data_IF_184109549535
#
_entry.id   IF_184109549535
#
_cell.length_a   1.000
_cell.length_b   1.000
_cell.length_c   1.000
_cell.angle_alpha   90.00
_cell.angle_beta   90.00
_cell.angle_gamma   90.00
#
_symmetry.space_group_name_H-M   'P 1'
#
loop_
_entity.id
_entity.type
_entity.pdbx_description
1 polymer ?
#
# COMPACT_ATOMS: atom_id res chain seq x y z
N UNK A 1 2.49 -3.24 -28.90
CA UNK A 1 2.42 -1.53 -28.29
C UNK A 1 3.38 -2.03 -27.35
N UNK A 2 4.37 -1.04 -27.12
CA UNK A 2 5.24 -1.03 -26.07
C UNK A 2 4.46 0.46 -25.22
N UNK A 3 3.46 0.64 -24.58
CA UNK A 3 3.37 1.72 -24.09
C UNK A 3 3.99 2.18 -22.97
N UNK A 4 5.28 1.60 -22.59
CA UNK A 4 6.06 2.14 -21.52
C UNK A 4 6.53 3.30 -22.04
N UNK A 5 7.38 3.42 -23.37
CA UNK A 5 8.30 4.35 -23.80
C UNK A 5 6.71 5.59 -24.43
N UNK A 6 5.90 5.34 -24.90
CA UNK A 6 5.00 6.30 -25.43
C UNK A 6 4.49 7.17 -24.33
N UNK A 7 4.51 6.69 -22.69
CA UNK A 7 3.93 7.35 -21.57
C UNK A 7 5.14 7.96 -20.70
N UNK A 8 6.09 7.49 -20.93
CA UNK A 8 7.69 7.97 -20.08
C UNK A 8 8.96 9.29 -21.07
N UNK A 9 7.62 10.07 -22.10
CA UNK A 9 8.56 10.89 -22.75
C UNK A 9 8.57 12.54 -21.72
N UNK A 10 9.43 12.54 -21.68
CA UNK A 10 10.26 14.12 -20.76
C UNK A 10 9.52 15.53 -22.01
N UNK A 11 9.69 15.47 -23.00
CA UNK A 11 9.65 16.38 -24.20
C UNK A 11 7.62 16.72 -23.73
N UNK A 12 7.12 15.06 -23.96
CA UNK A 12 5.44 15.06 -23.61
C UNK A 12 5.33 15.87 -22.26
N UNK A 13 5.68 15.49 -21.33
CA UNK A 13 5.64 15.92 -19.70
C UNK A 13 5.54 17.05 -19.90
N UNK A 14 6.61 17.80 -20.23
CA UNK A 14 7.14 19.46 -20.24
C UNK A 14 5.96 20.39 -20.92
N UNK A 15 5.98 19.95 -22.44
CA UNK A 15 4.37 19.97 -23.36
C UNK A 15 3.09 20.02 -22.52
N UNK A 16 2.84 19.09 -21.41
CA UNK A 16 2.07 18.99 -21.26
C UNK A 16 1.66 20.02 -19.64
N UNK A 17 2.67 19.85 -19.04
CA UNK A 17 3.24 20.91 -17.70
C UNK A 17 2.72 22.61 -18.60
N UNK A 18 3.23 23.36 -19.38
CA UNK A 18 3.33 23.74 -20.64
C UNK A 18 1.81 25.05 -20.61
N UNK A 19 0.84 23.38 -20.84
CA UNK A 19 -0.48 24.03 -21.53
C UNK A 19 -1.16 23.80 -20.12
N UNK A 20 -0.97 23.64 -19.10
CA UNK A 20 -1.67 23.39 -17.61
C UNK A 20 -1.28 25.00 -17.06
N UNK A 21 -0.10 25.27 -17.32
CA UNK A 21 0.19 26.83 -17.03
C UNK A 21 -0.88 27.77 -17.65
N UNK A 22 -0.76 27.32 -19.16
CA UNK A 22 -1.70 28.13 -19.72
C UNK A 22 -3.47 28.24 -19.36
N UNK A 23 -3.60 27.07 -18.65
CA UNK A 23 -4.99 27.20 -18.64
C UNK A 23 -5.65 27.39 -17.40
N UNK A 24 -4.85 27.34 -16.38
CA UNK A 24 -4.79 27.48 -15.07
C UNK A 24 -4.99 28.98 -14.83
N UNK A 25 -6.52 29.27 -13.90
CA UNK A 25 -6.33 30.81 -14.10
C UNK A 25 -5.74 30.94 -12.66
N UNK A 26 -4.89 32.12 -12.65
CA UNK A 26 -3.72 32.74 -11.54
C UNK A 26 -5.16 32.84 -10.23
N UNK A 27 -5.99 33.46 -10.45
CA UNK A 27 -7.21 33.78 -9.17
C UNK A 27 -7.73 32.94 -8.95
N UNK A 28 -7.57 31.87 -8.90
CA UNK A 28 -8.16 30.39 -8.52
C UNK A 28 -7.23 29.37 -7.62
N UNK A 29 -7.19 28.98 -6.91
CA UNK A 29 -6.46 27.80 -6.44
C UNK A 29 -7.08 26.37 -6.98
N UNK A 30 -6.51 25.35 -7.08
CA UNK A 30 -6.84 24.14 -7.25
C UNK A 30 -6.23 22.99 -6.36
N UNK A 31 -7.36 22.17 -5.94
CA UNK A 31 -6.82 20.68 -5.38
C UNK A 31 -7.00 19.42 -5.71
N UNK A 32 -6.28 19.02 -6.32
CA UNK A 32 -6.75 17.73 -6.57
C UNK A 32 -5.90 16.80 -5.77
N UNK A 33 -6.64 15.59 -5.65
CA UNK A 33 -6.56 14.38 -4.31
C UNK A 33 -6.76 13.41 -5.40
N UNK A 34 -4.82 12.53 -5.22
CA UNK A 34 -4.74 11.12 -5.71
C UNK A 34 -5.00 10.09 -4.37
N UNK A 35 -5.53 9.07 -4.68
CA UNK A 35 -5.75 7.87 -3.63
C UNK A 35 -5.35 6.28 -4.06
N UNK A 36 -3.45 6.91 -4.43
CA UNK A 36 -2.99 5.49 -4.75
C UNK A 36 -1.48 5.83 -4.42
N UNK A 37 -0.90 4.86 -3.45
CA UNK A 37 0.17 5.30 -3.33
C UNK A 37 0.57 5.28 -4.84
N UNK A 38 0.80 4.17 -5.06
CA UNK A 38 1.61 4.35 -6.81
C UNK A 38 1.49 5.54 -7.82
N UNK A 39 0.71 6.28 -7.72
CA UNK A 39 0.52 8.02 -7.82
C UNK A 39 1.00 8.65 -6.72
N UNK A 40 1.24 8.37 -5.33
CA UNK A 40 1.82 9.32 -4.85
C UNK A 40 3.58 8.93 -5.49
N UNK A 41 4.06 7.71 -5.03
CA UNK A 41 5.12 7.19 -5.49
C UNK A 41 6.12 7.85 -7.43
N UNK A 42 4.68 8.19 -7.90
CA UNK A 42 4.64 8.58 -9.53
C UNK A 42 5.26 9.62 -9.29
N UNK A 43 4.00 10.85 -8.32
CA UNK A 43 3.96 12.23 -8.64
C UNK A 43 5.94 12.55 -7.47
N UNK A 44 6.52 11.77 -6.64
CA UNK A 44 7.23 11.98 -5.70
C UNK A 44 9.06 11.50 -6.50
N UNK A 45 7.98 10.80 -7.57
CA UNK A 45 9.82 9.97 -7.91
C UNK A 45 10.45 11.00 -9.41
N UNK A 46 9.30 11.39 -10.13
CA UNK A 46 9.51 12.05 -11.27
C UNK A 46 9.51 13.67 -10.97
N UNK A 47 9.14 14.33 -9.77
CA UNK A 47 8.50 15.59 -9.23
C UNK A 47 8.08 16.02 -10.35
N UNK A 48 6.92 15.43 -10.40
CA UNK A 48 5.86 16.12 -11.12
C UNK A 48 4.97 17.29 -10.52
N UNK A 49 5.27 17.32 -9.21
CA UNK A 49 4.58 18.71 -8.49
C UNK A 49 5.39 19.89 -9.38
N UNK A 50 6.30 19.83 -8.76
CA UNK A 50 7.69 20.85 -9.64
C UNK A 50 7.30 21.19 -10.93
N UNK A 51 6.14 20.28 -11.48
CA UNK A 51 6.05 20.53 -13.00
C UNK A 51 4.37 21.83 -13.36
N UNK A 52 4.37 21.59 -11.95
CA UNK A 52 2.48 21.94 -11.83
C UNK A 52 2.49 23.70 -11.78
N UNK A 53 1.63 24.16 -12.40
CA UNK A 53 1.43 25.97 -11.75
C UNK A 53 1.70 25.72 -9.73
N UNK A 54 2.02 26.80 -9.53
CA UNK A 54 1.94 27.33 -7.77
C UNK A 54 0.81 27.31 -7.59
N UNK A 55 -0.61 27.90 -8.49
CA UNK A 55 -1.62 27.58 -7.90
C UNK A 55 -2.41 26.10 -7.60
N UNK A 56 -1.56 24.94 -8.39
CA UNK A 56 -2.14 23.82 -8.26
C UNK A 56 -1.78 23.03 -6.54
N UNK A 57 -2.59 22.16 -6.31
CA UNK A 57 -1.71 21.72 -5.06
C UNK A 57 -2.06 20.17 -5.22
N UNK A 58 -1.54 19.06 -5.49
CA UNK A 58 -1.77 17.71 -4.97
C UNK A 58 -2.34 17.52 -3.83
N UNK A 59 -3.05 16.70 -3.14
CA UNK A 59 -3.81 16.14 -2.02
C UNK A 59 -3.06 14.80 -2.43
N UNK A 60 -1.97 13.93 -0.81
CA UNK A 60 -1.82 12.32 -1.19
C UNK A 60 -3.09 12.10 0.09
N UNK A 61 -4.32 11.21 -0.49
CA UNK A 61 -5.36 10.88 -0.15
C UNK A 61 -4.94 9.73 0.53
N UNK A 62 -5.61 8.59 1.26
CA UNK A 62 -5.34 7.39 1.84
C UNK A 62 -5.21 6.37 1.29
N UNK A 63 -4.61 6.45 -0.09
CA UNK A 63 -4.59 5.27 -0.97
C UNK A 63 -3.19 4.40 -0.56
N UNK A 64 -3.28 3.92 1.02
CA UNK A 64 -2.44 2.93 1.31
C UNK A 64 -3.22 2.17 2.18
N UNK A 65 -3.58 0.73 1.69
CA UNK A 65 -4.17 0.33 2.37
C UNK A 65 -3.59 -0.64 3.99
N UNK A 66 -2.29 -0.47 4.17
CA UNK A 66 -1.57 -1.08 5.13
C UNK A 66 -1.95 0.33 6.20
N UNK A 67 -1.76 1.35 5.96
CA UNK A 67 -1.71 2.71 6.47
C UNK A 67 -3.33 3.14 7.24
N UNK A 68 -4.41 2.56 6.80
CA UNK A 68 -5.47 2.83 6.85
C UNK A 68 -5.89 1.45 7.59
N UNK A 69 -4.72 0.15 8.32
CA UNK A 69 -5.46 -0.60 8.80
C UNK A 69 -5.51 -0.19 10.30
N UNK A 70 -7.05 -0.92 10.77
CA UNK A 70 -7.02 -0.07 12.81
C UNK A 70 -6.38 -1.59 13.29
N UNK A 71 -5.63 -0.60 14.15
CA UNK A 71 -4.43 -1.50 15.13
C UNK A 71 -5.59 -2.63 15.49
N UNK A 72 -6.40 -2.57 15.99
CA UNK A 72 -7.57 -3.85 16.33
C UNK A 72 -7.83 -4.83 15.45
N UNK A 73 -7.55 -5.04 13.92
CA UNK A 73 -7.27 -5.92 13.07
C UNK A 73 -5.66 -6.95 13.15
N UNK A 74 -4.79 -6.24 13.86
CA UNK A 74 -3.50 -6.54 14.03
C UNK A 74 -3.63 -7.27 15.00
N UNK A 75 -4.13 -6.78 16.24
CA UNK A 75 -4.10 -6.99 17.79
C UNK A 75 -4.96 -8.65 17.81
N UNK A 76 -6.09 -8.45 16.62
CA UNK A 76 -6.55 -10.02 16.61
C UNK A 76 -5.87 -10.94 15.86
N UNK A 77 -5.52 -10.63 14.74
CA UNK A 77 -4.01 -11.32 13.93
C UNK A 77 -2.93 -11.58 15.02
N UNK A 78 -2.42 -11.07 15.77
CA UNK A 78 -1.52 -11.23 16.68
C UNK A 78 -2.04 -12.35 17.92
N UNK A 79 -3.07 -12.53 18.52
CA UNK A 79 -3.50 -13.40 19.11
C UNK A 79 -4.40 -14.29 18.28
N UNK A 80 -4.87 -14.45 17.63
CA UNK A 80 -4.92 -15.73 16.72
C UNK A 80 -3.61 -16.74 16.55
N UNK A 81 -2.70 -15.74 16.14
CA UNK A 81 -0.90 -16.67 15.77
C UNK A 81 -0.54 -17.14 17.14
N UNK A 82 -0.83 -16.42 18.30
CA UNK A 82 -0.12 -16.86 19.54
C UNK A 82 -1.10 -17.89 20.57
N UNK A 83 -2.29 -17.78 20.65
CA UNK A 83 -3.32 -18.01 21.54
C UNK A 83 -3.99 -19.49 20.44
N UNK A 84 -3.96 -19.44 19.69
CA UNK A 84 -4.71 -20.20 18.76
C UNK A 84 -4.22 -21.53 17.72
N UNK A 85 -2.61 -20.75 18.01
CA UNK A 85 -1.82 -21.63 17.71
C UNK A 85 -1.79 -22.43 15.60
N UNK A 86 -2.77 -20.79 15.06
CA UNK A 86 -2.68 -21.09 14.07
C UNK A 86 -1.89 -20.98 13.20
N UNK A 87 -1.63 -21.02 11.71
CA UNK A 87 -0.30 -20.54 10.79
C UNK A 87 -0.71 -19.33 9.64
N UNK A 88 -0.49 -17.87 10.83
CA UNK A 88 -0.64 -16.72 10.27
C UNK A 88 -0.24 -16.40 8.91
N UNK A 89 -0.38 -15.72 7.61
CA UNK A 89 -0.15 -15.52 6.62
C UNK A 89 -0.64 -13.87 6.26
N UNK A 90 0.40 -13.18 5.81
CA UNK A 90 0.59 -11.66 5.18
C UNK A 90 1.41 -11.13 4.79
N UNK A 91 1.09 -10.27 3.84
CA UNK A 91 1.90 -9.41 3.13
C UNK A 91 3.19 -9.00 4.35
N UNK A 92 4.09 -8.48 3.18
CA UNK A 92 5.70 -8.37 4.27
C UNK A 92 5.41 -6.57 4.90
N UNK A 93 4.45 -5.85 4.39
CA UNK A 93 4.35 -4.51 4.92
C UNK A 93 3.64 -4.31 6.29
N UNK A 94 2.69 -5.40 6.41
CA UNK A 94 1.75 -5.63 7.87
C UNK A 94 2.90 -6.12 8.77
N UNK A 95 4.09 -6.42 8.43
CA UNK A 95 5.02 -7.12 9.37
C UNK A 95 5.42 -6.40 10.64
N UNK A 96 5.90 -5.47 10.18
CA UNK A 96 6.19 -3.78 11.15
C UNK A 96 5.14 -3.19 11.55
N UNK A 97 4.19 -3.26 10.98
CA UNK A 97 3.08 -2.16 11.50
C UNK A 97 2.77 -2.34 13.22
N UNK A 98 3.03 -1.15 14.40
CA UNK A 98 2.90 -1.24 15.21
C UNK A 98 1.18 -1.86 15.76
N UNK A 99 1.33 -2.21 17.19
CA UNK A 99 -0.04 -2.77 17.31
C UNK A 99 0.06 -2.76 18.64
N UNK A 100 -1.18 -2.85 19.54
CA UNK A 100 -1.33 -2.30 21.20
C UNK A 100 -0.42 -3.15 21.59
N UNK A 101 0.24 -2.70 22.90
CA UNK A 101 1.20 -3.43 23.91
C UNK A 101 2.77 -3.03 23.26
N UNK A 102 3.34 -2.21 22.54
CA UNK A 102 4.20 -2.80 21.27
C UNK A 102 4.84 -3.78 20.81
N UNK A 103 3.19 -4.38 20.19
CA UNK A 103 3.92 -5.56 19.08
C UNK A 103 3.40 -5.06 18.00
N UNK A 104 3.60 -6.52 17.12
CA UNK A 104 4.08 -6.27 15.79
C UNK A 104 3.61 -7.38 15.27
N UNK A 105 3.25 -7.88 13.87
CA UNK A 105 3.36 -9.39 13.21
C UNK A 105 5.35 -10.21 13.59
N UNK A 106 6.02 -9.36 12.93
CA UNK A 106 6.93 -9.33 13.58
C UNK A 106 7.79 -9.85 15.01
N UNK A 107 7.29 -8.98 15.96
CA UNK A 107 7.94 -9.01 17.68
C UNK A 107 6.71 -10.62 17.87
N UNK A 108 5.28 -10.77 17.40
CA UNK A 108 4.68 -11.68 17.64
C UNK A 108 5.50 -13.21 17.44
N UNK A 109 5.72 -13.34 15.89
CA UNK A 109 6.95 -14.30 15.43
C UNK A 109 7.94 -14.49 15.98
N UNK A 110 8.82 -13.52 17.07
CA UNK A 110 9.71 -13.68 17.90
C UNK A 110 9.36 -14.23 18.99
N UNK A 111 8.04 -14.31 19.66
CA UNK A 111 7.84 -14.82 20.72
C UNK A 111 6.95 -15.92 20.57
N UNK A 112 7.45 -16.85 18.96
CA UNK A 112 6.95 -18.20 19.32
C UNK A 112 5.85 -18.46 17.84
N UNK A 113 5.03 -17.31 17.72
CA UNK A 113 3.80 -17.88 16.94
C UNK A 113 4.71 -17.77 14.96
N UNK A 114 3.80 -18.62 14.83
CA UNK A 114 3.83 -19.60 13.38
C UNK A 114 3.30 -18.03 12.49
N UNK A 115 4.42 -17.22 11.59
CA UNK A 115 3.82 -16.17 11.28
C UNK A 115 4.28 -16.13 9.55
N UNK A 116 3.97 -16.20 8.71
CA UNK A 116 4.70 -16.75 7.40
C UNK A 116 4.24 -15.33 6.03
N UNK A 117 5.43 -14.62 5.63
CA UNK A 117 5.34 -13.87 4.66
C UNK A 117 4.63 -14.35 3.32
N UNK A 118 3.84 -13.61 2.54
CA UNK A 118 3.12 -14.64 1.56
C UNK A 118 3.19 -13.41 0.40
N UNK A 119 3.38 -13.41 -0.66
CA UNK A 119 2.83 -12.67 -1.92
C UNK A 119 1.56 -12.24 -2.07
N UNK A 120 0.92 -13.59 -2.39
CA UNK A 120 -0.29 -13.48 -2.83
C UNK A 120 -1.53 -14.46 -1.73
N UNK A 121 -3.01 -14.46 -2.11
CA UNK A 121 -3.52 -15.19 -1.11
C UNK A 121 -3.36 -16.89 -1.57
N UNK A 122 -3.16 -17.14 -3.22
CA UNK A 122 -2.47 -18.39 -3.30
C UNK A 122 -1.54 -19.28 -2.51
N UNK A 123 -0.24 -18.30 -2.59
CA UNK A 123 0.49 -18.68 -1.55
C UNK A 123 -0.16 -18.96 0.30
N UNK A 124 -0.94 -18.36 0.35
CA UNK A 124 -2.02 -19.04 1.78
C UNK A 124 -2.52 -20.33 1.38
N UNK A 125 -3.17 -20.21 0.50
CA UNK A 125 -3.98 -21.66 0.27
C UNK A 125 -2.72 -22.57 -0.25
N UNK A 126 -1.57 -22.46 -0.64
CA UNK A 126 -0.60 -23.95 -0.85
C UNK A 126 -0.34 -24.34 0.51
N UNK A 127 0.17 -23.19 1.39
CA UNK A 127 0.47 -23.65 2.54
C UNK A 127 -0.67 -24.67 3.22
N UNK A 128 -1.89 -24.17 3.22
CA UNK A 128 -3.14 -24.95 3.54
C UNK A 128 -3.24 -26.23 3.67
N UNK A 129 -3.34 -26.15 1.77
CA UNK A 129 -2.53 -27.67 1.14
C UNK A 129 -1.91 -28.87 1.75
N UNK A 130 -0.84 -28.06 1.83
CA UNK A 130 0.46 -29.00 2.62
C UNK A 130 0.03 -28.94 3.55
N UNK A 131 -0.65 -28.45 4.56
CA UNK A 131 -0.64 -28.62 6.19
C UNK A 131 -2.15 -29.22 6.39
N UNK A 132 -2.59 -30.17 6.02
CA UNK A 132 -4.55 -30.34 6.86
C UNK A 132 -4.83 -30.52 8.18
N UNK A 133 -3.54 -30.81 8.86
CA UNK A 133 -3.46 -30.70 10.05
C UNK A 133 -3.57 -29.60 11.14
N UNK A 134 -3.30 -28.52 10.31
CA UNK A 134 -3.12 -26.84 10.44
C UNK A 134 -4.07 -25.61 10.06
N UNK A 135 -4.43 -24.76 10.74
CA UNK A 135 -5.52 -24.08 10.62
C UNK A 135 -4.30 -22.94 9.64
N UNK A 136 -4.46 -22.37 8.72
CA UNK A 136 -3.85 -21.48 7.92
C UNK A 136 -4.90 -20.30 7.82
N UNK A 137 -4.58 -19.12 8.28
CA UNK A 137 -5.42 -17.99 8.44
C UNK A 137 -4.36 -16.92 7.17
N UNK A 138 -5.44 -15.94 6.66
CA UNK A 138 -4.84 -14.93 5.74
C UNK A 138 -5.42 -13.69 6.06
N UNK A 139 -4.41 -13.22 6.83
CA UNK A 139 -4.58 -11.68 6.90
C UNK A 139 -4.62 -10.64 5.78
N UNK A 140 -6.13 -10.87 5.24
CA UNK A 140 -6.48 -10.27 3.87
C UNK A 140 -6.82 -8.36 4.65
N UNK A 141 -5.69 -8.15 3.54
CA UNK A 141 -5.96 -6.48 4.10
C UNK A 141 -5.45 -6.34 2.53
N UNK A 142 -6.23 -4.91 1.68
CA UNK A 142 -6.22 -4.32 0.72
C UNK A 142 -7.35 -3.72 0.26
N UNK A 143 -7.08 -2.65 -0.97
CA UNK A 143 -8.12 -2.53 -1.41
C UNK A 143 -8.60 -3.66 -2.57
N UNK A 144 -9.78 -2.94 -3.56
CA UNK A 144 -10.19 -3.36 -4.83
C UNK A 144 -9.19 -4.54 -5.72
N UNK A 145 -8.36 -4.17 -5.54
CA UNK A 145 -7.40 -4.74 -6.68
C UNK A 145 -6.83 -6.39 -5.90
N UNK A 146 -6.76 -6.23 -4.71
CA UNK A 146 -6.13 -7.17 -4.05
C UNK A 146 -6.75 -8.03 -3.43
#
# INVERSE_FOLDING_TARGET
MNYVDEFRDGALAQNIAARLRAEADPARRYRFMEFCGGHTHALARYGVVDLLPHNVRMIHGPGCPVCVLPVGRIDMAIRLALDQGVTLCSYGDVMRVPASGDLSLLRAKARGADIRMVYSPADALALARGQPGREVVFLAIGFETT
#
